data_IF_120476157431
#
_entry.id   IF_120476157431
#
_cell.length_a   1.000
_cell.length_b   1.000
_cell.length_c   1.000
_cell.angle_alpha   90.00
_cell.angle_beta   90.00
_cell.angle_gamma   90.00
#
_symmetry.space_group_name_H-M   'P 1'
#
loop_
_entity.id
_entity.type
_entity.pdbx_description
1 polymer ?
#
# COMPACT_ATOMS: atom_id res chain seq x y z
N UNK A 1 25.49 13.81 31.03
CA UNK A 1 24.58 13.60 30.13
C UNK A 1 24.02 14.33 29.18
N UNK A 2 24.64 14.27 27.91
CA UNK A 2 24.03 15.00 26.56
C UNK A 2 22.77 14.43 26.68
N UNK A 3 21.81 15.40 26.56
CA UNK A 3 19.84 15.14 25.98
C UNK A 3 20.27 15.13 24.24
N UNK A 4 19.93 13.58 24.00
CA UNK A 4 19.58 13.59 22.52
C UNK A 4 18.47 14.44 22.12
N UNK A 5 18.80 15.75 21.78
CA UNK A 5 17.14 16.15 21.17
C UNK A 5 16.99 15.88 19.57
N UNK A 6 16.10 15.12 19.26
CA UNK A 6 16.04 14.53 17.67
C UNK A 6 14.50 14.59 17.67
N UNK A 7 14.50 15.53 16.14
CA UNK A 7 13.33 16.41 15.47
C UNK A 7 12.35 15.60 15.52
N UNK A 8 11.11 15.79 16.12
CA UNK A 8 9.70 14.96 15.46
C UNK A 8 9.28 15.29 13.75
N UNK A 9 9.95 15.42 12.96
CA UNK A 9 9.87 15.96 11.59
C UNK A 9 8.50 15.25 11.50
N UNK A 10 7.51 15.76 11.02
CA UNK A 10 5.99 15.39 10.86
C UNK A 10 6.25 15.32 9.16
N UNK A 11 6.71 13.93 8.48
CA UNK A 11 7.20 14.69 7.36
C UNK A 11 5.52 14.28 6.53
N UNK A 12 5.73 15.56 5.55
CA UNK A 12 4.19 16.07 4.95
C UNK A 12 3.79 14.76 4.30
N UNK A 13 2.74 14.16 4.08
CA UNK A 13 2.29 13.26 3.29
C UNK A 13 2.37 13.73 1.81
N UNK A 14 3.21 12.53 1.13
CA UNK A 14 3.36 12.67 -0.25
C UNK A 14 2.10 13.13 -1.41
N UNK A 15 2.24 14.19 -1.80
CA UNK A 15 0.67 14.55 -2.54
C UNK A 15 0.08 13.32 -3.72
N UNK A 16 0.79 12.38 -3.15
CA UNK A 16 0.12 11.36 -3.88
C UNK A 16 -0.88 10.39 -3.13
N UNK A 17 -0.52 10.89 -2.28
CA UNK A 17 -1.76 10.03 -1.53
C UNK A 17 -2.48 10.56 -0.13
N UNK A 18 -3.54 10.37 -0.18
CA UNK A 18 -4.92 10.57 0.82
C UNK A 18 -5.14 9.99 2.22
N UNK A 19 -4.87 9.57 3.28
CA UNK A 19 -5.37 8.88 3.95
C UNK A 19 -6.67 9.10 4.25
N UNK A 20 -7.76 8.10 4.54
CA UNK A 20 -9.19 8.32 4.78
C UNK A 20 -9.53 7.56 6.00
N UNK A 21 -10.50 7.46 6.43
CA UNK A 21 -10.53 6.63 7.76
C UNK A 21 -10.81 4.83 7.54
N UNK A 22 -11.31 4.64 5.78
CA UNK A 22 -11.35 3.53 5.78
C UNK A 22 -9.94 2.97 5.21
N UNK A 23 -9.05 3.55 5.06
CA UNK A 23 -8.13 2.90 4.00
C UNK A 23 -7.35 4.48 3.43
N UNK A 24 -6.47 4.01 2.25
CA UNK A 24 -5.81 5.41 1.61
C UNK A 24 -6.63 5.40 0.26
N UNK A 25 -6.50 6.08 -0.72
CA UNK A 25 -6.22 6.86 -2.01
C UNK A 25 -5.33 7.23 -2.42
N UNK A 26 -4.32 6.37 -3.48
CA UNK A 26 -2.90 6.71 -4.31
C UNK A 26 -3.71 6.82 -5.69
N UNK A 27 -2.90 8.32 -5.92
CA UNK A 27 -2.50 8.32 -7.34
C UNK A 27 -1.27 7.87 -7.55
N UNK A 28 -1.46 6.95 -8.91
CA UNK A 28 -0.62 6.52 -9.91
C UNK A 28 0.30 7.24 -10.40
N UNK A 29 1.37 7.32 -11.09
CA UNK A 29 2.18 7.90 -12.01
C UNK A 29 1.79 7.99 -13.44
N UNK A 30 1.68 6.32 -13.76
CA UNK A 30 1.23 5.97 -14.71
C UNK A 30 0.43 4.76 -15.02
N UNK A 31 -0.78 5.06 -15.39
CA UNK A 31 -2.40 4.56 -15.53
C UNK A 31 -2.04 3.55 -16.03
N UNK A 32 -3.14 2.34 -14.73
CA UNK A 32 -2.59 0.81 -14.88
C UNK A 32 -4.03 0.66 -15.48
N UNK A 33 -4.13 -0.77 -15.83
CA UNK A 33 -5.49 -1.42 -15.81
C UNK A 33 -5.52 -2.23 -14.63
N UNK A 34 -6.70 -2.11 -13.85
CA UNK A 34 -7.07 -3.22 -12.95
C UNK A 34 -8.23 -3.90 -12.90
N UNK A 35 -8.40 -4.65 -13.43
CA UNK A 35 -10.10 -5.38 -13.59
C UNK A 35 -10.66 -4.69 -15.10
N UNK A 36 -9.54 -5.42 -15.87
CA UNK A 36 -9.84 -4.12 -17.45
C UNK A 36 -10.16 -2.96 -17.87
N UNK A 37 -10.16 -1.84 -16.08
CA UNK A 37 -10.30 -0.63 -16.39
C UNK A 37 -9.34 0.47 -15.76
N UNK A 38 -8.99 1.39 -17.03
CA UNK A 38 -7.35 2.22 -16.90
C UNK A 38 -7.95 3.05 -15.66
N UNK A 39 -7.09 2.88 -14.62
CA UNK A 39 -7.26 3.68 -13.60
C UNK A 39 -6.21 4.57 -13.39
N UNK A 40 -6.27 5.83 -13.00
CA UNK A 40 -5.20 7.09 -12.18
C UNK A 40 -4.98 6.78 -11.02
N UNK A 41 -6.35 6.59 -10.00
CA UNK A 41 -6.15 6.75 -9.17
C UNK A 41 -6.53 4.66 -8.73
N UNK A 42 -5.99 4.27 -7.08
CA UNK A 42 -6.29 3.38 -6.65
C UNK A 42 -6.36 3.32 -5.44
N UNK A 43 -7.68 2.68 -4.70
CA UNK A 43 -8.06 2.72 -3.66
C UNK A 43 -7.89 1.59 -2.47
N UNK A 44 -6.85 1.71 -1.91
CA UNK A 44 -5.99 1.19 -0.64
C UNK A 44 -7.21 0.68 0.68
N UNK A 45 -8.01 -0.28 0.69
CA UNK A 45 -8.85 -0.26 1.79
C UNK A 45 -8.22 -0.80 3.04
N UNK A 46 -7.66 -0.57 4.60
CA UNK A 46 -6.98 -0.67 5.73
C UNK A 46 -6.79 -1.79 5.71
N UNK A 47 -5.92 -2.50 5.90
CA UNK A 47 -5.94 -3.98 6.09
C UNK A 47 -6.06 -4.63 7.51
N UNK A 48 -7.03 -5.52 7.38
CA UNK A 48 -7.47 -6.42 8.18
C UNK A 48 -6.03 -7.68 8.47
N UNK A 49 -6.86 -8.33 9.81
CA UNK A 49 -5.74 -9.89 10.14
C UNK A 49 -6.28 -10.74 9.46
N UNK A 50 -7.03 -10.84 8.89
CA UNK A 50 -7.64 -12.01 7.82
C UNK A 50 -6.91 -11.81 6.72
N UNK A 51 -6.50 -10.66 6.22
CA UNK A 51 -6.50 -9.91 4.66
C UNK A 51 -4.71 -10.73 4.64
N UNK A 52 -3.84 -10.05 5.95
CA UNK A 52 -2.35 -11.33 6.72
C UNK A 52 -2.36 -12.22 6.60
N UNK A 53 -3.43 -12.69 7.02
CA UNK A 53 -3.16 -14.36 7.45
C UNK A 53 -3.68 -15.43 6.19
N UNK A 54 -5.02 -14.97 5.34
CA UNK A 54 -5.25 -15.29 3.44
C UNK A 54 -3.79 -15.08 2.87
N UNK A 55 -3.25 -14.15 2.56
CA UNK A 55 -2.06 -13.91 1.80
C UNK A 55 -0.83 -14.54 2.46
N UNK A 56 -0.62 -14.70 3.42
CA UNK A 56 0.18 -15.92 4.08
C UNK A 56 -0.27 -17.09 4.31
N UNK A 57 -1.25 -17.75 3.78
CA UNK A 57 -1.36 -18.77 3.57
C UNK A 57 -1.37 -18.81 1.78
N UNK A 58 -1.39 -17.93 0.96
CA UNK A 58 -1.37 -17.90 -0.67
C UNK A 58 0.15 -17.72 -0.82
N UNK A 59 0.99 -17.29 -0.14
CA UNK A 59 2.74 -16.77 0.01
C UNK A 59 3.60 -18.88 -0.27
N UNK A 60 2.48 -19.72 0.66
CA UNK A 60 3.53 -21.47 0.60
C UNK A 60 5.01 -20.53 1.03
N UNK A 61 5.21 -19.41 1.75
CA UNK A 61 6.67 -18.93 2.57
C UNK A 61 7.55 -18.06 1.78
N UNK A 62 7.15 -17.60 0.53
CA UNK A 62 7.69 -16.44 0.11
C UNK A 62 7.07 -15.10 0.47
N UNK A 63 7.89 -14.07 0.71
CA UNK A 63 7.57 -12.76 1.30
C UNK A 63 7.26 -11.94 0.09
N UNK A 64 7.65 -12.28 -1.39
CA UNK A 64 7.37 -11.61 -2.10
C UNK A 64 5.51 -11.74 -2.90
N UNK A 65 5.58 -13.33 -2.72
CA UNK A 65 4.38 -13.68 -2.93
C UNK A 65 2.94 -13.05 -1.70
N UNK A 66 3.90 -13.29 -0.55
CA UNK A 66 3.24 -12.80 0.92
C UNK A 66 2.64 -11.20 0.33
N UNK A 67 3.58 -10.05 0.14
CA UNK A 67 3.20 -8.91 -0.68
C UNK A 67 2.01 -8.74 -1.62
N UNK A 68 2.52 -9.59 -2.41
CA UNK A 68 1.62 -8.98 -3.75
C UNK A 68 0.23 -10.07 -3.61
N UNK A 69 -0.03 -10.99 -2.62
CA UNK A 69 -1.56 -11.43 -2.39
C UNK A 69 -1.90 -9.98 -1.40
N UNK A 70 -1.23 -10.07 -0.50
CA UNK A 70 -1.60 -9.22 0.45
C UNK A 70 -2.31 -7.64 -0.25
N UNK A 71 -1.91 -7.15 -1.03
CA UNK A 71 -1.67 -5.89 -2.19
C UNK A 71 -3.12 -6.39 -3.42
N UNK A 72 -3.03 -7.33 -3.40
CA UNK A 72 -4.38 -7.72 -4.60
C UNK A 72 -5.49 -7.65 -3.79
N UNK A 73 -5.27 -8.25 -2.79
CA UNK A 73 -6.47 -8.54 -1.61
C UNK A 73 -7.09 -6.92 -1.51
N UNK A 74 -6.20 -6.08 -0.88
CA UNK A 74 -6.17 -3.90 -0.69
C UNK A 74 -7.05 -3.80 -1.83
N UNK A 75 -6.57 -3.67 -2.50
CA UNK A 75 -6.82 -2.71 -3.90
C UNK A 75 -7.96 -3.52 -4.41
N UNK A 76 -8.34 -5.01 -4.36
CA UNK A 76 -9.35 -5.58 -5.03
C UNK A 76 -8.41 -5.83 -6.74
N UNK A 77 -7.40 -5.70 -6.95
CA UNK A 77 -7.15 -6.33 -7.94
C UNK A 77 -6.86 -7.40 -7.91
N UNK A 78 -6.24 -8.21 -9.39
CA UNK A 78 -5.44 -9.74 -9.82
C UNK A 78 -4.40 -9.24 -10.25
N UNK A 79 -3.64 -10.83 -9.38
CA UNK A 79 -2.24 -10.54 -9.41
C UNK A 79 -1.46 -10.05 -10.95
N UNK A 80 -2.17 -10.22 -12.04
CA UNK A 80 -1.48 -9.86 -13.58
C UNK A 80 -1.75 -8.29 -13.55
N UNK A 81 -2.58 -7.75 -12.90
CA UNK A 81 -2.82 -6.09 -12.60
C UNK A 81 -1.47 -5.23 -11.94
N UNK A 82 -1.28 -6.15 -11.08
CA UNK A 82 0.75 -5.72 -10.11
C UNK A 82 1.17 -5.98 -11.01
N UNK A 83 1.43 -7.49 -11.37
CA UNK A 83 2.54 -8.10 -12.03
C UNK A 83 3.11 -6.70 -13.22
N UNK A 84 1.85 -6.09 -13.75
CA UNK A 84 1.87 -5.25 -15.41
C UNK A 84 2.19 -3.52 -14.92
N UNK A 85 2.37 -3.50 -13.52
CA UNK A 85 2.18 -2.03 -12.93
C UNK A 85 3.99 -1.96 -12.41
N UNK A 86 3.90 -0.40 -13.66
CA UNK A 86 5.80 0.10 -12.93
C UNK A 86 6.03 0.18 -11.63
N UNK A 87 6.96 -0.27 -11.16
CA UNK A 87 7.86 -0.35 -10.23
C UNK A 87 7.74 1.12 -9.30
N UNK A 88 7.35 2.25 -9.80
CA UNK A 88 7.57 3.14 -9.04
C UNK A 88 5.87 3.23 -8.39
N UNK A 89 4.84 2.89 -9.06
CA UNK A 89 3.17 2.84 -8.96
C UNK A 89 3.21 1.37 -7.92
N UNK A 90 3.86 0.23 -7.83
CA UNK A 90 3.76 -0.57 -7.20
C UNK A 90 4.63 -0.14 -5.43
N UNK A 91 5.44 0.55 -5.73
CA UNK A 91 6.43 1.56 -4.63
C UNK A 91 5.09 2.52 -3.53
N UNK A 92 4.41 2.99 -4.32
CA UNK A 92 3.57 3.87 -3.76
C UNK A 92 2.43 2.71 -3.22
N UNK A 93 2.01 1.73 -3.52
CA UNK A 93 1.31 0.56 -2.79
C UNK A 93 1.84 0.49 -1.45
N UNK A 94 3.19 -0.04 -1.59
CA UNK A 94 3.95 -0.37 -0.13
C UNK A 94 4.24 0.35 0.77
N UNK A 95 4.31 1.55 0.11
CA UNK A 95 4.54 3.32 1.00
C UNK A 95 2.98 3.47 1.71
N UNK A 96 1.71 3.23 0.96
CA UNK A 96 0.53 3.38 1.41
C UNK A 96 0.18 2.86 2.51
N UNK A 97 0.26 1.33 2.09
CA UNK A 97 0.25 0.02 3.29
C UNK A 97 0.70 0.51 4.34
N UNK A 98 2.29 0.62 4.58
CA UNK A 98 3.06 1.09 5.32
C UNK A 98 2.23 2.30 6.79
N UNK A 99 1.98 3.23 5.99
CA UNK A 99 1.26 4.32 6.49
C UNK A 99 -0.42 3.71 6.72
N UNK A 100 -1.04 3.09 6.69
CA UNK A 100 -2.10 2.30 7.39
C UNK A 100 -1.84 1.21 8.09
N UNK A 101 -0.73 0.83 8.44
CA UNK A 101 0.04 -0.06 9.92
C UNK A 101 0.59 0.22 10.62
N UNK A 102 1.13 1.59 9.87
CA UNK A 102 2.10 2.44 11.40
C UNK A 102 0.67 3.25 12.01
N UNK A 103 0.91 3.02 13.05
CA UNK A 103 0.11 4.66 14.30
C UNK A 103 0.66 5.90 14.22
N UNK A 104 0.81 6.10 12.62
CA UNK A 104 1.03 7.68 12.98
C UNK A 104 -0.20 8.52 13.48
N UNK A 105 -0.10 8.67 14.87
CA UNK A 105 -0.20 9.47 15.23
C UNK A 105 -0.45 11.19 14.88
N UNK A 106 -1.59 11.36 14.12
CA UNK A 106 -1.51 12.82 13.50
C UNK A 106 -2.33 13.79 14.08
#
# INVERSE_FOLDING_TARGET
MTQVTGNNETTPLPSWIVLTDSGAIITLKYPVEINTVKVDKVTMRAPCVRDTRAAAAAANGSPEAHELHLFCSLIEAGRDDLDRMKQRDYRRLQEGYFRLVEEDEL
#
